data_IF_594933086423
#
_entry.id   IF_594933086423
#
_cell.length_a   1.000
_cell.length_b   1.000
_cell.length_c   1.000
_cell.angle_alpha   90.00
_cell.angle_beta   90.00
_cell.angle_gamma   90.00
#
_symmetry.space_group_name_H-M   'P 1'
#
loop_
_entity.id
_entity.type
_entity.pdbx_description
1 polymer ?
#
# COMPACT_ATOMS: atom_id res chain seq x y z
N UNK A 1 -1.89 1.97 21.91
CA UNK A 1 -2.19 2.60 20.45
C UNK A 1 -1.45 2.43 19.26
N UNK A 2 0.17 1.94 19.33
CA UNK A 2 1.00 1.79 18.47
C UNK A 2 1.01 0.35 17.67
N UNK A 3 0.92 -0.62 18.84
CA UNK A 3 0.50 -2.29 18.20
C UNK A 3 -0.97 -2.48 17.21
N UNK A 4 -1.90 -1.38 17.07
CA UNK A 4 -2.59 -0.77 15.92
C UNK A 4 -2.27 -0.73 14.71
N UNK A 5 -1.36 0.35 14.94
CA UNK A 5 -0.73 0.89 13.64
C UNK A 5 -0.29 0.08 12.92
N UNK A 6 0.96 -0.95 14.30
CA UNK A 6 1.78 -1.99 13.27
C UNK A 6 1.03 -2.47 12.60
N UNK A 7 0.10 -2.96 12.95
CA UNK A 7 -0.99 -4.02 12.46
C UNK A 7 -1.59 -3.49 11.27
N UNK A 8 -2.45 -2.69 11.39
CA UNK A 8 -2.22 -1.70 10.02
C UNK A 8 -1.45 -1.44 9.02
N UNK A 9 -0.33 -1.47 9.40
CA UNK A 9 0.99 -1.20 8.15
C UNK A 9 1.01 -2.71 7.72
N UNK A 10 1.00 -4.17 8.19
CA UNK A 10 1.19 -5.27 8.00
C UNK A 10 0.20 -5.80 7.20
N UNK A 11 -0.93 -5.32 7.21
CA UNK A 11 -2.43 -5.94 6.74
C UNK A 11 -2.65 -5.13 5.48
N UNK A 12 -1.79 -3.70 4.98
CA UNK A 12 -1.67 -3.08 4.12
C UNK A 12 -0.68 -3.78 3.19
N UNK A 13 0.57 -4.38 3.86
CA UNK A 13 1.59 -4.87 2.87
C UNK A 13 1.33 -6.35 2.99
N UNK A 14 -0.09 -6.84 3.26
CA UNK A 14 -0.49 -7.93 2.56
C UNK A 14 -0.88 -8.23 2.37
N UNK A 15 -2.44 -6.97 1.81
CA UNK A 15 -3.38 -6.66 0.66
C UNK A 15 -2.46 -5.75 -0.77
N UNK A 16 -1.64 -5.18 -0.12
CA UNK A 16 -0.96 -5.18 -1.55
C UNK A 16 0.09 -6.42 -2.06
N UNK A 17 0.67 -6.70 -1.54
CA UNK A 17 0.94 -8.41 -2.15
C UNK A 17 -0.03 -9.37 -2.56
N UNK A 18 -1.13 -9.18 -2.71
CA UNK A 18 -2.14 -10.02 -2.85
C UNK A 18 -2.39 -8.98 -4.38
N UNK A 19 -2.84 -8.13 -4.29
CA UNK A 19 -2.97 -7.21 -5.53
C UNK A 19 -1.73 -7.80 -6.17
N UNK A 20 -0.67 -7.23 -6.66
CA UNK A 20 0.37 -7.84 -7.09
C UNK A 20 -0.09 -9.30 -7.52
N UNK A 21 0.09 -9.94 -7.08
CA UNK A 21 -0.15 -11.25 -7.50
C UNK A 21 -1.40 -11.64 -8.24
N UNK A 22 -2.78 -10.61 -7.77
CA UNK A 22 -4.37 -10.92 -9.05
C UNK A 22 -4.02 -9.84 -9.86
N UNK A 23 -2.83 -9.09 -10.45
CA UNK A 23 -2.43 -8.23 -11.34
C UNK A 23 -1.68 -8.83 -12.16
N UNK A 24 -1.13 -10.20 -11.97
CA UNK A 24 0.08 -11.24 -12.75
C UNK A 24 -1.05 -11.33 -14.05
N UNK A 25 -0.26 -11.33 -14.82
CA UNK A 25 -1.02 -11.59 -16.38
C UNK A 25 -1.83 -10.55 -17.14
N UNK A 26 -2.05 -9.62 -16.04
CA UNK A 26 -3.33 -8.43 -16.96
C UNK A 26 -1.85 -7.40 -17.70
N UNK A 27 -2.68 -7.41 -18.93
CA UNK A 27 -1.55 -6.70 -19.76
C UNK A 27 -1.34 -5.14 -19.82
N UNK A 28 0.02 -5.37 -19.34
CA UNK A 28 0.22 -4.12 -18.25
C UNK A 28 -0.16 -2.65 -19.28
N UNK A 29 0.47 -3.06 -20.80
CA UNK A 29 0.08 -1.65 -21.84
C UNK A 29 -1.08 -1.47 -22.17
N UNK A 30 -2.10 -1.95 -21.59
CA UNK A 30 -3.12 -2.08 -22.39
C UNK A 30 -4.56 -1.25 -21.31
N UNK A 31 -5.40 -0.39 -22.13
CA UNK A 31 -6.38 0.46 -21.99
C UNK A 31 -5.94 1.51 -20.10
N UNK A 32 -5.03 2.03 -20.39
CA UNK A 32 -4.26 2.92 -19.78
C UNK A 32 -3.77 2.05 -17.99
N UNK A 33 -3.92 0.99 -17.96
CA UNK A 33 -3.99 0.11 -16.45
C UNK A 33 -2.58 0.39 -16.09
N UNK A 34 -0.84 0.72 -16.82
CA UNK A 34 -0.26 1.12 -16.11
C UNK A 34 -0.22 2.41 -15.29
N UNK A 35 -0.88 3.45 -16.23
CA UNK A 35 -0.65 5.05 -15.22
C UNK A 35 -1.93 4.58 -14.28
N UNK A 36 -3.13 3.85 -14.48
CA UNK A 36 -3.57 3.27 -13.17
C UNK A 36 -2.79 2.71 -11.98
N UNK A 37 -2.25 2.00 -12.18
CA UNK A 37 -0.83 1.22 -11.52
C UNK A 37 -0.19 1.86 -10.55
N UNK A 38 0.52 2.43 -11.23
CA UNK A 38 1.56 3.41 -11.31
C UNK A 38 1.10 4.55 -10.03
N UNK A 39 0.00 5.12 -10.42
CA UNK A 39 -0.67 6.13 -9.84
C UNK A 39 -1.46 5.13 -8.13
N UNK A 40 -1.60 4.47 -8.34
CA UNK A 40 -2.04 3.20 -6.93
C UNK A 40 -0.55 3.14 -6.51
N UNK A 41 0.15 2.81 -6.72
CA UNK A 41 1.78 2.14 -6.40
C UNK A 41 2.58 4.08 -5.21
N UNK A 42 1.89 4.84 -5.81
CA UNK A 42 2.59 5.98 -5.49
C UNK A 42 1.06 6.74 -4.14
N UNK A 43 0.52 6.45 -4.34
CA UNK A 43 -0.51 6.94 -3.24
C UNK A 43 -0.50 6.03 -2.23
N UNK A 44 -0.29 4.35 -2.36
CA UNK A 44 0.06 3.62 -1.00
C UNK A 44 1.24 4.11 -0.37
N UNK A 45 2.38 4.23 -1.32
CA UNK A 45 3.68 4.25 -1.03
C UNK A 45 3.44 5.99 -0.23
N UNK A 46 2.89 7.07 -0.48
CA UNK A 46 2.38 8.05 0.21
C UNK A 46 2.31 7.33 1.85
N UNK A 47 1.07 6.70 1.61
CA UNK A 47 -0.30 6.43 2.83
C UNK A 47 0.79 5.25 4.12
N UNK A 48 1.87 4.51 3.72
CA UNK A 48 2.11 4.07 4.34
C UNK A 48 3.65 5.06 5.07
N UNK A 49 4.08 5.62 4.57
CA UNK A 49 4.92 6.82 5.12
C UNK A 49 4.10 7.28 5.78
N UNK A 50 2.98 8.15 5.81
CA UNK A 50 2.02 9.29 6.66
C UNK A 50 1.86 8.07 8.27
N UNK A 51 1.13 7.04 7.80
CA UNK A 51 0.88 6.45 8.66
C UNK A 51 2.36 5.53 9.56
N UNK A 52 3.69 5.05 9.11
CA UNK A 52 4.82 5.36 9.97
C UNK A 52 5.33 6.40 10.33
N UNK A 53 5.19 7.72 10.25
CA UNK A 53 5.48 8.82 10.60
C UNK A 53 4.45 8.91 12.37
N UNK A 54 3.17 8.41 11.49
CA UNK A 54 2.21 8.61 13.12
C UNK A 54 2.84 7.71 14.13
N UNK A 55 3.37 6.29 14.11
CA UNK A 55 3.43 5.87 14.99
C UNK A 55 4.19 6.42 16.55
N UNK A 56 5.12 7.57 15.77
CA UNK A 56 5.53 8.32 17.39
C UNK A 56 4.31 9.03 17.71
N UNK A 57 3.10 9.64 17.23
CA UNK A 57 2.10 10.17 18.33
C UNK A 57 1.43 8.98 18.92
N UNK A 58 1.31 7.63 18.64
CA UNK A 58 0.56 6.67 19.46
C UNK A 58 1.62 5.80 20.20
N UNK A 59 2.46 6.50 20.83
CA UNK A 59 3.34 5.58 21.51
C UNK A 59 3.79 6.26 22.98
N UNK A 60 2.14 6.55 23.28
CA UNK A 60 2.14 6.56 24.87
C UNK A 60 1.95 5.25 25.78
#
# INVERSE_FOLDING_TARGET
MSKQVDRTVEDLDASMRALRDALSGIPFRAGGFKNTHDNLARDVAYLTVLIDASRSTFRD
#
